data_IF_706801925938
#
_entry.id   IF_706801925938
#
_cell.length_a   1.000
_cell.length_b   1.000
_cell.length_c   1.000
_cell.angle_alpha   90.00
_cell.angle_beta   90.00
_cell.angle_gamma   90.00
#
_symmetry.space_group_name_H-M   'P 1'
#
loop_
_entity.id
_entity.type
_entity.pdbx_description
1 polymer ?
#
# COMPACT_ATOMS: atom_id res chain seq x y z
N UNK A 1 -9.42 -16.22 6.85
CA UNK A 1 -10.66 -15.74 6.14
C UNK A 1 -10.94 -17.01 4.94
N UNK A 2 -11.78 -16.66 4.14
CA UNK A 2 -11.67 -17.96 3.04
C UNK A 2 -11.43 -16.82 2.00
N UNK A 3 -10.85 -17.33 0.97
CA UNK A 3 -10.93 -16.12 -0.34
C UNK A 3 -11.97 -15.98 -0.70
N UNK A 4 -12.65 -16.75 -1.08
CA UNK A 4 -14.04 -16.48 -1.74
C UNK A 4 -14.91 -15.10 -1.03
N UNK A 5 -14.72 -15.14 0.38
CA UNK A 5 -15.58 -14.42 1.06
C UNK A 5 -14.99 -12.96 0.67
N UNK A 6 -13.42 -13.21 1.20
CA UNK A 6 -12.73 -11.56 0.94
C UNK A 6 -12.48 -11.04 -0.64
N UNK A 7 -13.25 -12.00 -1.69
CA UNK A 7 -13.18 -11.39 -3.08
C UNK A 7 -14.38 -10.56 -3.72
N UNK A 8 -15.45 -11.54 -2.63
CA UNK A 8 -16.79 -11.10 -2.14
C UNK A 8 -16.76 -9.91 -1.76
N UNK A 9 -16.21 -9.76 0.03
CA UNK A 9 -16.36 -8.32 0.10
C UNK A 9 -15.77 -7.46 -0.52
N UNK A 10 -14.61 -7.71 -0.47
CA UNK A 10 -13.71 -6.54 -1.24
C UNK A 10 -13.37 -6.71 -2.71
N UNK A 11 -14.21 -6.60 -3.56
CA UNK A 11 -14.32 -7.28 -5.13
C UNK A 11 -12.89 -6.07 -5.71
N UNK A 12 -12.37 -5.08 -5.15
CA UNK A 12 -11.56 -3.84 -5.60
C UNK A 12 -10.58 -3.90 -4.62
N UNK A 13 -9.77 -3.28 -4.73
CA UNK A 13 -8.48 -2.67 -4.31
C UNK A 13 -7.97 -1.26 -5.12
N UNK A 14 -7.63 -0.95 -3.67
CA UNK A 14 -6.75 0.52 -4.49
C UNK A 14 -5.22 1.28 -4.12
N UNK A 15 -4.89 1.98 -4.90
CA UNK A 15 -3.33 1.64 -4.37
C UNK A 15 -3.25 3.22 -5.18
N UNK A 16 -2.39 3.84 -4.41
CA UNK A 16 -2.36 5.75 -4.77
C UNK A 16 -0.94 5.67 -4.30
N UNK A 17 -0.31 6.50 -6.01
CA UNK A 17 1.32 6.18 -6.28
C UNK A 17 1.41 7.99 -6.52
N UNK A 18 3.10 8.31 -6.63
CA UNK A 18 3.17 9.31 -6.76
C UNK A 18 2.36 9.92 -8.17
N UNK A 19 2.15 11.12 -8.52
CA UNK A 19 1.56 11.80 -9.80
C UNK A 19 2.52 11.05 -11.21
N UNK A 20 1.97 10.93 -12.10
CA UNK A 20 3.06 10.32 -13.08
C UNK A 20 3.78 9.29 -13.00
N UNK A 21 3.74 8.48 -12.08
CA UNK A 21 3.72 6.96 -11.76
C UNK A 21 3.63 6.36 -12.83
N UNK A 22 2.15 6.37 -13.07
CA UNK A 22 1.97 5.16 -13.88
C UNK A 22 2.44 4.59 -15.28
N UNK A 23 3.16 5.05 -16.17
CA UNK A 23 3.88 4.66 -17.32
C UNK A 23 4.76 3.94 -16.58
N UNK A 24 5.64 4.22 -15.58
CA UNK A 24 6.45 3.15 -14.88
C UNK A 24 5.61 2.17 -14.08
N UNK A 25 4.77 2.38 -13.37
CA UNK A 25 3.95 0.99 -12.91
C UNK A 25 3.77 0.49 -13.88
N UNK A 26 2.82 0.28 -15.58
CA UNK A 26 2.86 -0.53 -16.16
C UNK A 26 3.74 -1.17 -16.84
N UNK A 27 4.93 -0.66 -17.21
CA UNK A 27 6.21 -1.15 -17.40
C UNK A 27 7.17 -2.24 -16.62
N UNK A 28 7.05 -1.31 -15.61
CA UNK A 28 7.81 -2.25 -14.30
C UNK A 28 6.67 -2.86 -13.27
N UNK A 29 5.84 -3.16 -12.92
CA UNK A 29 5.22 -3.36 -11.86
C UNK A 29 5.00 -2.54 -10.68
N UNK A 30 3.94 -3.03 -10.08
CA UNK A 30 4.05 -1.91 -8.60
C UNK A 30 5.05 -2.35 -7.34
N UNK A 31 6.22 -1.59 -7.34
CA UNK A 31 7.15 -2.21 -6.68
C UNK A 31 7.19 -1.50 -5.24
N UNK A 32 7.24 -2.13 -4.34
CA UNK A 32 7.70 -1.75 -3.00
C UNK A 32 8.90 -0.74 -3.10
N UNK A 33 8.91 -0.41 -1.41
CA UNK A 33 10.33 0.90 -1.50
C UNK A 33 11.67 -0.63 -1.74
N UNK A 34 11.38 -1.51 -1.04
CA UNK A 34 12.87 -2.30 -1.10
C UNK A 34 12.88 -3.04 -2.58
N UNK A 35 12.05 -3.14 -3.54
CA UNK A 35 12.28 -3.82 -4.83
C UNK A 35 12.81 -2.50 -5.81
N UNK A 36 12.14 -1.33 -5.09
CA UNK A 36 12.67 0.09 -6.13
C UNK A 36 14.06 0.04 -5.67
N UNK A 37 14.54 -0.23 -4.26
CA UNK A 37 15.89 0.45 -3.91
C UNK A 37 17.33 -0.28 -4.67
N UNK A 38 16.45 -1.78 -4.97
CA UNK A 38 16.92 -3.10 -5.39
C UNK A 38 17.06 -2.63 -7.06
N UNK A 39 16.23 -2.49 -7.46
CA UNK A 39 15.89 -1.88 -8.79
C UNK A 39 17.11 -1.19 -9.44
N UNK A 40 17.57 0.38 -8.78
CA UNK A 40 17.89 1.47 -9.03
C UNK A 40 19.23 1.33 -8.19
N UNK A 41 19.62 0.06 -7.18
CA UNK A 41 20.77 -0.28 -7.02
C UNK A 41 21.44 0.77 -6.26
N UNK A 42 20.74 1.21 -5.13
CA UNK A 42 20.59 1.62 -3.66
C UNK A 42 21.24 0.75 -2.60
N UNK A 43 22.52 0.93 -2.35
CA UNK A 43 23.12 0.28 -1.43
C UNK A 43 23.65 1.13 -0.33
N UNK A 44 24.09 0.72 0.79
CA UNK A 44 24.62 0.70 1.50
C UNK A 44 24.30 2.25 2.51
N UNK A 45 24.79 3.09 3.26
CA UNK A 45 24.24 4.07 4.32
C UNK A 45 22.85 4.70 3.25
N UNK A 46 23.02 5.08 1.94
CA UNK A 46 21.95 5.60 1.59
C UNK A 46 20.97 4.50 1.54
N UNK A 47 21.04 3.74 1.41
CA UNK A 47 19.62 2.01 1.87
C UNK A 47 19.29 2.37 3.26
N UNK A 48 19.85 2.19 3.98
CA UNK A 48 19.68 2.15 5.10
C UNK A 48 18.77 3.62 5.91
N UNK A 49 19.10 4.65 4.93
CA UNK A 49 18.54 5.73 5.46
C UNK A 49 16.79 5.80 5.09
N UNK A 50 16.96 4.84 3.68
CA UNK A 50 15.59 4.97 3.08
C UNK A 50 15.21 3.92 3.55
N UNK A 51 15.52 2.77 3.66
CA UNK A 51 14.99 1.55 3.65
C UNK A 51 14.23 1.35 5.98
N UNK A 52 15.16 1.88 6.74
CA UNK A 52 15.40 1.31 7.52
C UNK A 52 14.95 2.62 8.59
N UNK A 53 15.02 3.74 8.13
CA UNK A 53 14.25 5.06 9.20
C UNK A 53 13.61 5.51 8.93
N UNK A 54 12.69 6.59 10.02
CA UNK A 54 11.35 7.86 9.38
C UNK A 54 12.56 8.77 8.17
N UNK A 55 11.30 8.98 7.30
CA UNK A 55 11.89 9.92 6.00
C UNK A 55 10.42 10.81 6.54
N UNK A 56 10.85 12.07 6.59
CA UNK A 56 9.83 12.72 7.16
C UNK A 56 9.20 13.27 5.96
N UNK A 57 10.15 13.21 4.74
CA UNK A 57 9.35 13.59 3.72
C UNK A 57 9.77 12.39 2.38
N UNK A 58 9.37 13.02 2.00
CA UNK A 58 9.49 11.83 0.10
C UNK A 58 10.98 11.94 -0.29
N UNK A 59 11.14 10.36 -0.93
CA UNK A 59 12.72 10.66 -1.55
C UNK A 59 12.40 10.17 -3.05
N UNK A 60 12.97 10.85 -3.83
CA UNK A 60 13.68 10.74 -5.14
C UNK A 60 14.97 10.21 -5.27
N UNK A 61 14.76 9.12 -5.97
CA UNK A 61 15.78 8.35 -6.89
C UNK A 61 15.77 7.87 -7.87
N UNK A 62 17.18 7.84 -8.44
CA UNK A 62 17.20 7.99 -9.86
C UNK A 62 18.95 7.23 -10.51
N UNK A 63 18.72 6.19 -11.55
CA UNK A 63 19.59 5.88 -12.33
C UNK A 63 19.70 5.89 -13.64
N UNK A 64 20.96 6.02 -13.95
CA UNK A 64 21.04 5.96 -15.56
C UNK A 64 20.01 5.04 -16.28
N UNK A 65 19.49 5.59 -17.28
CA UNK A 65 18.13 4.26 -17.86
C UNK A 65 17.22 4.05 -17.93
N UNK A 66 17.13 4.74 -16.51
CA UNK A 66 15.32 4.43 -15.61
C UNK A 66 14.88 5.84 -15.60
N UNK A 67 13.58 6.01 -15.51
CA UNK A 67 12.78 7.71 -15.00
C UNK A 67 13.22 7.52 -13.87
N UNK A 68 12.58 8.45 -13.18
CA UNK A 68 12.97 8.77 -11.49
C UNK A 68 11.85 8.22 -10.70
N UNK A 69 12.63 7.73 -9.72
CA UNK A 69 11.13 7.24 -8.91
C UNK A 69 10.85 7.40 -7.56
N UNK A 70 9.64 8.11 -6.52
CA UNK A 70 9.71 8.46 -5.70
C UNK A 70 9.09 7.79 -4.74
N UNK A 71 9.94 7.26 -3.73
CA UNK A 71 9.88 6.90 -2.02
C UNK A 71 9.03 7.87 -1.14
N UNK A 72 7.87 7.71 -0.48
CA UNK A 72 7.06 8.37 0.05
C UNK A 72 7.18 8.20 1.30
N UNK A 73 7.54 9.20 1.80
CA UNK A 73 7.55 9.42 3.40
C UNK A 73 6.62 8.26 4.32
N UNK A 74 7.13 8.42 5.45
CA UNK A 74 6.60 7.62 6.30
C UNK A 74 6.29 8.63 7.90
N UNK A 75 5.83 9.59 7.13
CA UNK A 75 6.25 10.95 8.50
C UNK A 75 5.26 10.24 9.61
N UNK A 76 4.15 9.82 9.52
CA UNK A 76 3.55 9.75 10.08
C UNK A 76 3.83 8.65 11.85
N UNK A 77 5.51 8.11 11.67
CA UNK A 77 5.82 6.87 12.24
C UNK A 77 6.80 7.39 13.07
N UNK A 78 6.76 8.10 14.44
CA UNK A 78 8.03 8.19 15.18
C UNK A 78 8.29 7.26 16.04
N UNK A 79 10.25 7.08 15.65
CA UNK A 79 10.58 5.64 16.59
C UNK A 79 10.23 6.03 18.02
N UNK A 80 9.85 6.71 18.75
CA UNK A 80 8.93 7.06 20.38
C UNK A 80 7.67 6.74 20.49
N UNK A 81 6.83 6.61 18.99
CA UNK A 81 5.72 6.26 19.25
C UNK A 81 5.53 4.76 18.69
N UNK A 82 6.31 4.09 18.22
CA UNK A 82 6.91 2.39 17.38
C UNK A 82 7.35 2.00 19.03
N UNK A 83 8.24 2.46 19.41
CA UNK A 83 8.80 1.72 20.13
C UNK A 83 7.55 1.36 21.90
N UNK A 84 6.82 2.11 21.70
CA UNK A 84 5.54 2.31 22.63
C UNK A 84 4.38 1.10 22.01
N UNK A 85 4.41 0.48 20.93
CA UNK A 85 3.34 -0.44 20.19
C UNK A 85 3.94 -1.58 19.83
N UNK A 86 5.17 -1.47 19.47
CA UNK A 86 5.96 -2.65 18.99
C UNK A 86 6.09 -3.86 20.17
N UNK A 87 5.83 -5.12 19.56
CA UNK A 87 5.91 -6.38 20.27
C UNK A 87 7.05 -7.06 19.96
N UNK A 88 6.94 -8.49 20.42
CA UNK A 88 7.94 -9.48 19.76
C UNK A 88 9.38 -9.19 19.72
N UNK A 89 10.11 -8.03 20.75
CA UNK A 89 11.24 -7.17 20.40
C UNK A 89 11.65 -6.92 19.03
N UNK A 90 10.58 -6.50 18.65
CA UNK A 90 10.91 -5.52 17.54
C UNK A 90 11.31 -4.07 17.87
N UNK A 91 12.41 -3.37 16.76
CA UNK A 91 13.02 -1.88 17.21
C UNK A 91 12.45 -1.08 15.90
N UNK A 92 12.19 0.39 16.17
CA UNK A 92 11.49 0.98 14.72
C UNK A 92 12.41 0.59 13.37
N UNK A 93 13.96 0.45 13.11
CA UNK A 93 14.58 -0.02 12.35
C UNK A 93 13.80 -1.34 11.63
N UNK A 94 13.41 -2.49 12.19
CA UNK A 94 13.17 -3.72 11.96
C UNK A 94 11.38 -3.77 11.68
N UNK A 95 10.87 -2.24 11.68
CA UNK A 95 9.74 -2.03 11.42
C UNK A 95 9.47 -1.78 10.15
N UNK A 96 10.55 -0.45 9.87
CA UNK A 96 10.59 -0.06 8.93
C UNK A 96 10.65 -0.09 7.87
N UNK A 97 11.99 -1.70 7.87
CA UNK A 97 11.89 -2.55 6.71
C UNK A 97 11.04 -3.68 6.88
N UNK A 98 9.85 -3.70 7.42
CA UNK A 98 8.97 -4.59 7.92
C UNK A 98 7.66 -4.35 6.40
N UNK A 99 7.98 -2.64 6.72
CA UNK A 99 6.85 -2.02 5.44
C UNK A 99 7.36 -1.56 4.63
N UNK A 100 8.28 -1.21 4.05
CA UNK A 100 9.18 -1.06 2.63
C UNK A 100 9.30 -2.12 2.50
N UNK A 101 9.34 -3.52 2.19
CA UNK A 101 9.58 -4.74 1.88
C UNK A 101 8.44 -4.91 1.51
N UNK A 102 6.95 -4.34 1.71
CA UNK A 102 5.49 -4.52 0.81
C UNK A 102 5.14 -3.62 0.24
N UNK A 103 4.12 -4.08 -0.99
CA UNK A 103 2.97 -2.80 -1.92
C UNK A 103 1.92 -3.10 -0.93
N UNK A 104 1.09 -1.81 -0.55
CA UNK A 104 -0.09 -1.80 -0.01
C UNK A 104 -1.16 -1.45 -0.75
N UNK A 105 -2.03 -1.69 -0.83
CA UNK A 105 -3.32 -1.77 -0.91
C UNK A 105 -4.93 -1.93 -0.05
N UNK A 106 -5.54 -0.18 -0.26
CA UNK A 106 -7.08 -0.42 0.28
C UNK A 106 -7.78 -1.26 -0.29
N UNK A 107 -8.61 -1.84 0.64
CA UNK A 107 -9.76 -2.32 0.23
C UNK A 107 -10.73 -1.78 0.39
N UNK A 108 -11.45 -0.73 1.15
CA UNK A 108 -12.37 -0.20 0.74
C UNK A 108 -12.15 1.15 0.87
N UNK A 109 -12.73 1.86 -0.60
CA UNK A 109 -12.39 3.37 -1.02
C UNK A 109 -13.09 4.29 -0.12
N UNK A 110 -14.11 4.21 0.80
CA UNK A 110 -13.54 5.37 1.85
C UNK A 110 -12.70 5.94 2.57
N UNK A 111 -11.96 4.94 2.64
CA UNK A 111 -10.16 5.05 3.12
C UNK A 111 -9.26 5.61 2.82
N UNK A 112 -9.43 5.16 1.26
CA UNK A 112 -8.37 6.01 0.04
C UNK A 112 -9.18 7.71 0.22
N UNK A 113 -10.21 7.88 -0.15
CA UNK A 113 -10.99 8.99 0.11
C UNK A 113 -10.83 10.07 1.44
N UNK A 114 -10.89 9.27 2.39
CA UNK A 114 -10.26 9.97 3.75
C UNK A 114 -8.91 10.50 3.83
N UNK A 115 -7.83 9.73 3.27
CA UNK A 115 -6.59 9.78 3.04
C UNK A 115 -6.30 11.28 2.01
N UNK A 116 -7.00 10.89 0.48
CA UNK A 116 -7.59 12.35 -0.04
C UNK A 116 -7.72 13.51 0.08
N UNK A 117 -8.52 13.56 0.91
CA UNK A 117 -8.96 14.51 1.77
C UNK A 117 -8.35 14.83 3.13
N UNK A 118 -7.08 14.44 3.24
CA UNK A 118 -6.01 14.43 4.39
C UNK A 118 -5.14 15.78 4.04
N UNK A 119 -5.12 16.65 5.39
CA UNK A 119 -4.45 17.89 5.07
C UNK A 119 -2.95 17.75 4.10
N UNK A 120 -1.94 16.65 4.24
CA UNK A 120 -0.45 16.12 4.01
C UNK A 120 -0.79 16.01 2.17
N UNK A 121 -1.88 15.51 1.95
CA UNK A 121 -2.11 15.34 0.95
C UNK A 121 -2.86 15.56 -0.61
N UNK A 122 -4.34 16.72 0.12
CA UNK A 122 -5.44 17.43 -0.67
C UNK A 122 -4.50 18.13 -2.04
N UNK A 123 -3.33 18.70 -1.42
CA UNK A 123 -2.95 19.50 -2.10
C UNK A 123 -2.15 19.22 -3.22
N UNK A 124 -1.78 17.79 -2.86
CA UNK A 124 -1.14 17.32 -4.18
C UNK A 124 -1.53 16.23 -5.40
N UNK A 125 -1.21 16.28 -6.71
CA UNK A 125 -1.50 15.33 -7.48
C UNK A 125 -1.21 13.91 -7.03
N UNK A 126 -2.49 12.79 -7.45
CA UNK A 126 -1.79 11.71 -6.94
C UNK A 126 -2.46 10.96 -8.28
N UNK A 127 -1.70 9.58 -8.09
CA UNK A 127 -1.80 8.37 -9.66
C UNK A 127 -2.97 7.74 -8.19
N UNK A 128 -3.90 7.25 -8.60
CA UNK A 128 -5.02 6.20 -8.29
C UNK A 128 -5.11 4.92 -9.29
N UNK A 129 -4.89 3.64 -8.53
CA UNK A 129 -5.02 2.65 -9.39
C UNK A 129 -6.04 1.68 -8.76
N UNK A 130 -7.22 1.24 -9.36
CA UNK A 130 -7.92 0.29 -9.24
C UNK A 130 -7.82 -1.38 -9.96
N UNK A 131 -7.79 -2.02 -8.77
CA UNK A 131 -7.56 -3.71 -8.84
C UNK A 131 -8.42 -4.53 -8.92
N UNK A 132 -8.57 -5.18 -9.51
CA UNK A 132 -9.54 -6.77 -9.85
C UNK A 132 -8.64 -7.23 -8.50
N UNK A 133 -10.10 -7.87 -7.41
CA UNK A 133 -9.37 -8.43 -6.48
C UNK A 133 -8.96 -9.68 -6.74
N UNK A 134 -9.78 -10.31 -7.55
CA UNK A 134 -10.05 -11.93 -7.55
C UNK A 134 -8.78 -12.34 -8.62
N UNK A 135 -8.46 -11.57 -9.73
CA UNK A 135 -7.08 -11.78 -10.34
C UNK A 135 -5.90 -11.60 -9.31
N UNK A 136 -5.45 -10.43 -8.42
CA UNK A 136 -4.59 -10.54 -7.93
C UNK A 136 -4.41 -11.60 -6.64
N UNK A 137 -5.49 -11.89 -6.23
CA UNK A 137 -5.51 -13.26 -5.33
C UNK A 137 -4.54 -14.18 -5.78
N UNK A 138 -5.66 -14.83 -7.25
CA UNK A 138 -5.39 -15.70 -7.59
C UNK A 138 -3.66 -15.71 -8.21
N UNK A 139 -3.20 -14.59 -8.42
CA UNK A 139 -1.68 -14.70 -9.12
C UNK A 139 -0.87 -14.72 -8.17
N UNK A 140 -1.62 -13.89 -6.97
CA UNK A 140 -0.38 -13.90 -5.71
C UNK A 140 -0.68 -14.19 -4.19
N UNK A 141 -1.39 -15.14 -3.93
CA UNK A 141 -2.24 -15.75 -2.45
C UNK A 141 -0.81 -16.02 -1.93
N UNK A 142 0.26 -16.55 -1.87
CA UNK A 142 1.37 -17.09 -1.49
C UNK A 142 2.06 -16.29 -0.98
N UNK A 143 1.81 -14.28 -1.28
CA UNK A 143 2.61 -13.68 -0.65
C UNK A 143 1.75 -12.18 -0.31
N UNK A 144 0.64 -12.76 -0.03
CA UNK A 144 -0.76 -12.01 0.44
C UNK A 144 -0.69 -12.37 2.02
N UNK A 145 -0.24 -10.59 2.61
CA UNK A 145 -0.28 -10.41 3.92
C UNK A 145 -2.05 -9.47 4.49
N UNK A 146 -2.73 -9.58 5.09
CA UNK A 146 -4.03 -8.65 5.86
C UNK A 146 -3.47 -8.03 7.21
N UNK A 147 -3.74 -6.95 7.23
CA UNK A 147 -3.54 -6.02 8.10
C UNK A 147 -4.94 -5.83 8.50
N UNK A 148 -5.05 -6.02 10.05
CA UNK A 148 -6.47 -5.00 10.73
C UNK A 148 -6.36 -3.13 11.06
N UNK A 149 -4.73 -2.80 10.53
CA UNK A 149 -4.58 -1.53 10.71
C UNK A 149 -4.25 -0.58 10.14
N UNK A 150 -3.91 0.75 10.17
CA UNK A 150 -3.41 1.22 9.50
C UNK A 150 -1.50 1.05 9.91
N UNK A 151 -0.96 0.25 9.44
CA UNK A 151 0.48 0.07 9.78
C UNK A 151 1.34 1.23 9.86
N UNK A 152 1.12 1.62 8.52
CA UNK A 152 1.79 2.93 8.29
C UNK A 152 1.82 4.40 9.19
N UNK A 153 0.90 4.42 9.98
CA UNK A 153 0.63 5.02 11.13
C UNK A 153 0.63 4.99 12.61
N UNK A 154 1.67 6.31 13.37
CA UNK A 154 1.36 6.07 14.63
C UNK A 154 0.57 7.71 15.53
N UNK A 155 -0.10 8.23 14.81
CA UNK A 155 -0.35 9.74 14.80
C UNK A 155 -1.34 9.48 16.03
N UNK A 156 -2.62 8.40 15.80
CA UNK A 156 -3.48 8.44 16.83
C UNK A 156 -3.48 7.57 17.78
N UNK A 157 -4.62 6.94 18.38
CA UNK A 157 -3.83 5.58 18.94
C UNK A 157 -3.24 4.56 18.59
N UNK A 158 -1.94 4.66 18.65
CA UNK A 158 -1.19 3.26 17.93
C UNK A 158 -1.56 2.47 18.79
N UNK A 159 -2.36 1.31 17.91
CA UNK A 159 -2.23 -0.61 18.11
C UNK A 159 -0.84 -1.36 17.80
N UNK A 160 -1.07 -2.13 18.91
CA UNK A 160 -0.24 -3.18 18.80
C UNK A 160 0.40 -3.71 17.53
N UNK A 161 1.88 -3.97 17.32
CA UNK A 161 2.70 -4.33 16.29
C UNK A 161 3.84 -5.18 16.07
N UNK A 162 3.64 -6.11 15.39
CA UNK A 162 4.45 -7.51 15.77
C UNK A 162 4.40 -8.57 14.59
N UNK A 163 4.85 -9.89 14.68
CA UNK A 163 4.47 -10.63 13.88
C UNK A 163 3.07 -11.15 13.32
N UNK A 164 2.09 -10.94 14.16
CA UNK A 164 0.74 -11.10 14.19
C UNK A 164 0.21 -9.84 13.36
N UNK A 165 0.65 -8.55 13.13
CA UNK A 165 -0.19 -6.99 12.06
C UNK A 165 -0.46 -7.57 10.92
N UNK A 166 0.33 -8.77 10.16
CA UNK A 166 0.38 -9.02 8.82
C UNK A 166 0.36 -10.26 8.49
N UNK A 167 -0.86 -11.25 8.66
CA UNK A 167 -0.81 -12.50 8.69
C UNK A 167 -1.57 -13.38 7.40
N UNK A 168 -1.19 -14.09 6.84
CA UNK A 168 -1.74 -14.66 5.59
C UNK A 168 -3.60 -14.88 5.64
N UNK A 169 -4.16 -14.99 4.01
CA UNK A 169 -5.20 -15.37 4.22
C UNK A 169 -6.59 -15.81 5.01
N UNK A 170 -5.66 -16.98 4.49
CA UNK A 170 -6.29 -18.77 5.63
C UNK A 170 -6.46 -18.23 7.27
N UNK A 171 -5.47 -17.47 7.96
CA UNK A 171 -5.35 -16.84 9.47
C UNK A 171 -5.66 -15.90 9.77
N UNK A 172 -6.26 -15.21 8.91
CA UNK A 172 -7.09 -13.50 9.42
C UNK A 172 -8.08 -13.84 10.01
N UNK A 173 -8.25 -13.34 10.76
CA UNK A 173 -9.30 -13.64 11.65
C UNK A 173 -10.81 -12.44 11.32
N UNK A 174 -11.20 -12.57 10.32
CA UNK A 174 -12.10 -11.73 9.35
C UNK A 174 -13.50 -11.84 10.84
N UNK A 175 -14.24 -12.63 10.68
CA UNK A 175 -15.73 -13.32 11.08
C UNK A 175 -15.40 -12.54 12.61
N UNK A 176 -14.60 -12.87 13.80
CA UNK A 176 -14.07 -12.08 14.87
C UNK A 176 -14.41 -11.32 14.80
N UNK A 177 -13.26 -10.22 14.21
CA UNK A 177 -13.47 -8.83 13.61
C UNK A 177 -14.57 -7.76 13.62
N UNK A 178 -15.77 -8.66 12.40
CA UNK A 178 -16.78 -8.11 12.31
C UNK A 178 -17.83 -8.15 13.22
N UNK A 179 -17.47 -8.87 14.37
CA UNK A 179 -18.54 -8.67 15.49
C UNK A 179 -18.37 -7.58 16.45
N UNK A 180 -17.56 -6.43 15.94
CA UNK A 180 -17.51 -5.23 16.63
C UNK A 180 -16.59 -4.34 15.54
N UNK A 181 -16.58 -4.48 14.36
CA UNK A 181 -15.88 -3.68 13.42
C UNK A 181 -16.52 -3.75 12.25
N UNK A 182 -17.09 -2.77 11.43
CA UNK A 182 -17.79 -2.38 9.98
C UNK A 182 -16.61 -2.89 9.35
N UNK A 183 -16.94 -3.19 7.80
CA UNK A 183 -16.19 -3.69 6.76
C UNK A 183 -15.47 -2.88 6.70
N UNK A 184 -14.98 -1.42 6.21
CA UNK A 184 -14.07 -0.92 6.16
C UNK A 184 -12.75 -1.10 7.26
N UNK A 185 -13.22 -1.27 7.97
CA UNK A 185 -12.56 -1.23 9.68
C UNK A 185 -12.38 -2.68 10.23
N UNK A 186 -12.86 -3.88 9.93
CA UNK A 186 -12.21 -5.41 10.15
C UNK A 186 -11.38 -5.52 9.61
N UNK A 187 -10.71 -5.42 8.28
CA UNK A 187 -9.91 -5.55 7.75
C UNK A 187 -9.26 -3.77 6.77
N UNK A 188 -7.96 -3.46 6.93
CA UNK A 188 -7.94 -2.40 7.00
C UNK A 188 -6.99 -2.56 5.58
N UNK A 189 -5.49 -2.97 5.95
CA UNK A 189 -4.84 -2.99 4.08
C UNK A 189 -4.89 -4.99 3.79
N UNK A 190 -4.30 -4.82 2.42
CA UNK A 190 -3.90 -6.00 1.92
C UNK A 190 -2.72 -5.52 1.70
N UNK A 191 -1.89 -6.23 1.75
CA UNK A 191 -0.09 -6.10 1.57
C UNK A 191 -0.10 -7.41 0.43
N UNK A 192 1.17 -7.01 -0.75
CA UNK A 192 1.68 -8.07 -1.43
C UNK A 192 3.16 -7.99 -0.84
N UNK A 193 4.10 -8.76 -0.95
CA UNK A 193 5.28 -9.18 -0.60
C UNK A 193 6.16 -8.37 -1.37
N UNK A 194 7.36 -7.89 -1.60
CA UNK A 194 8.18 -7.20 -1.92
C UNK A 194 7.93 -6.26 -3.34
N UNK A 195 6.49 -6.77 -4.35
CA UNK A 195 5.83 -6.30 -5.63
C UNK A 195 4.74 -7.57 -6.17
N UNK A 196 4.15 -6.46 -7.28
CA UNK A 196 3.20 -6.87 -8.19
C UNK A 196 3.84 -6.68 -9.78
N UNK A 197 4.83 -6.93 -10.03
CA UNK A 197 5.76 -7.04 -11.29
C UNK A 197 4.66 -7.46 -12.78
N UNK A 198 3.59 -8.10 -12.49
CA UNK A 198 2.21 -8.14 -13.34
C UNK A 198 0.97 -7.42 -13.21
N UNK A 199 1.57 -5.85 -12.27
CA UNK A 199 0.14 -5.37 -12.23
C UNK A 199 -1.00 -5.46 -12.88
N UNK A 200 -0.23 -4.72 -14.05
CA UNK A 200 -1.52 -4.30 -15.73
C UNK A 200 -2.30 -5.51 -16.11
N UNK A 201 -2.18 -6.73 -15.46
CA UNK A 201 -2.91 -8.08 -15.74
C UNK A 201 -4.46 -7.58 -14.91
N UNK A 202 -4.02 -7.11 -13.55
CA UNK A 202 -5.08 -7.12 -12.02
C UNK A 202 -5.60 -5.85 -12.62
N UNK A 203 -5.32 -5.02 -13.12
CA UNK A 203 -6.06 -3.19 -13.07
C UNK A 203 -6.96 -3.17 -14.05
N UNK A 204 -7.87 -2.92 -12.91
CA UNK A 204 -9.09 -2.11 -13.90
C UNK A 204 -9.14 -0.71 -14.50
N UNK A 205 -8.52 0.39 -13.58
CA UNK A 205 -8.81 1.36 -14.12
C UNK A 205 -7.29 2.44 -13.54
N UNK A 206 -7.24 3.56 -13.84
CA UNK A 206 -6.03 4.54 -13.40
C UNK A 206 -6.88 6.00 -13.36
N UNK A 207 -6.78 6.66 -12.45
CA UNK A 207 -7.31 8.36 -12.55
C UNK A 207 -6.16 9.46 -11.84
N UNK A 208 -5.99 9.99 -12.28
CA UNK A 208 -5.57 11.40 -11.45
C UNK A 208 -6.45 12.06 -10.33
N UNK A 209 -6.07 12.27 -9.54
CA UNK A 209 -6.96 12.88 -8.60
C UNK A 209 -5.91 14.23 -7.98
N UNK A 210 -6.83 15.30 -8.38
CA UNK A 210 -5.74 16.88 -7.97
C UNK A 210 -6.83 17.87 -8.28
N UNK A 211 -6.61 18.48 -7.39
CA UNK A 211 -7.88 19.87 -7.12
C UNK A 211 -8.80 19.34 -6.85
N UNK A 212 -10.03 18.33 -5.98
CA UNK A 212 -10.65 17.82 -5.60
C UNK A 212 -11.27 17.28 -7.21
N UNK A 213 -10.80 16.78 -7.87
CA UNK A 213 -11.16 16.47 -8.99
C UNK A 213 -10.06 15.15 -9.70
N UNK A 214 -11.45 14.23 -10.07
CA UNK A 214 -10.39 13.02 -10.64
C UNK A 214 -11.16 13.17 -11.89
N UNK A 215 -9.52 12.36 -12.80
CA UNK A 215 -9.66 12.15 -14.22
C UNK A 215 -9.01 11.43 -14.44
N UNK A 216 -9.70 10.41 -15.23
CA UNK A 216 -9.97 8.93 -15.62
C UNK A 216 -8.69 8.78 -17.05
N UNK A 217 -7.33 7.85 -16.81
CA UNK A 217 -6.42 8.00 -18.10
C UNK A 217 -6.16 7.15 -18.44
N UNK A 218 -6.92 5.82 -17.84
CA UNK A 218 -6.80 4.33 -18.41
C UNK A 218 -7.72 3.73 -17.67
N UNK A 219 -8.22 2.91 -18.86
CA UNK A 219 -9.44 1.83 -18.02
C UNK A 219 -8.93 0.69 -19.01
N UNK A 220 -9.20 -0.63 -18.44
CA UNK A 220 -9.19 -1.93 -18.99
C UNK A 220 -10.38 -2.41 -19.90
N UNK A 221 -10.14 -2.65 -21.07
CA UNK A 221 -11.30 -3.24 -22.27
C UNK A 221 -12.39 -3.74 -21.52
N UNK A 222 -13.43 -3.45 -21.74
CA UNK A 222 -14.87 -4.33 -20.88
C UNK A 222 -14.99 -4.01 -19.71
N UNK A 223 -14.33 -3.40 -18.72
CA UNK A 223 -14.61 -2.93 -17.19
C UNK A 223 -15.96 -1.97 -17.03
N UNK A 224 -16.68 -1.88 -15.88
CA UNK A 224 -18.12 -1.10 -16.21
C UNK A 224 -17.66 0.31 -15.53
N UNK A 225 -18.03 1.36 -16.19
CA UNK A 225 -17.47 2.89 -16.10
C UNK A 225 -17.10 3.18 -14.16
N UNK A 226 -18.23 2.16 -13.45
CA UNK A 226 -17.89 3.05 -11.87
C UNK A 226 -16.91 1.91 -11.17
N UNK A 227 -16.52 1.09 -11.83
CA UNK A 227 -15.06 0.25 -10.87
C UNK A 227 -14.44 1.33 -10.96
N UNK A 228 -14.61 2.68 -10.84
CA UNK A 228 -13.40 3.64 -10.50
C UNK A 228 -13.07 3.48 -8.95
N UNK A 229 -12.38 4.37 -8.25
CA UNK A 229 -11.96 4.83 -6.78
C UNK A 229 -13.59 5.61 -5.78
#
# INVERSE_FOLDING_TARGET
MEIELLVQTYPRLFHMAEDGAFPSIQEHGLLSATALLDRYEINGQQRVAIEARRRPESVTISKEGLPDAVIRDNKPMTDSALEKCLLDGLVPEQWYRTLNGKTFFWLHKKRLWRLLDAEAYRAFPQTILTIDTASLVAAHQDKILLSPINSGSTIMKPQPRGANTFLPISEYPYADRRKSRSVENALVELTVHYGVQDIKDHMISAHRFADGKLAEFWRRPGSAPNDGP
#
